data_IF_828896064319
#
_entry.id   IF_828896064319
#
_cell.length_a   1.000
_cell.length_b   1.000
_cell.length_c   1.000
_cell.angle_alpha   90.00
_cell.angle_beta   90.00
_cell.angle_gamma   90.00
#
_symmetry.space_group_name_H-M   'P 1'
#
loop_
_entity.id
_entity.type
_entity.pdbx_description
1 polymer ?
#
# COMPACT_ATOMS: atom_id res chain seq x y z
N UNK A 1 9.37 4.28 18.45
CA UNK A 1 7.80 4.06 18.86
C UNK A 1 7.80 5.53 20.53
N UNK A 2 9.02 5.91 21.68
CA UNK A 2 9.30 6.70 22.11
C UNK A 2 8.07 8.08 22.16
N UNK A 3 8.51 8.87 20.72
CA UNK A 3 7.46 9.83 20.53
C UNK A 3 5.78 9.94 19.88
N UNK A 4 5.55 8.40 19.58
CA UNK A 4 4.44 8.33 19.22
C UNK A 4 3.04 8.69 19.75
N UNK A 5 3.02 9.00 21.39
CA UNK A 5 2.28 9.42 21.77
C UNK A 5 2.26 11.08 21.86
N UNK A 6 3.47 11.80 21.54
CA UNK A 6 3.62 13.11 21.76
C UNK A 6 3.11 13.67 20.06
N UNK A 7 3.29 12.26 19.37
CA UNK A 7 2.55 12.89 17.54
C UNK A 7 1.15 12.72 17.56
N UNK A 8 0.28 11.34 18.28
CA UNK A 8 -0.59 11.55 17.96
C UNK A 8 -1.64 11.95 18.80
N UNK A 9 -0.95 12.36 20.21
CA UNK A 9 -1.76 12.98 21.30
C UNK A 9 -2.22 14.00 21.25
N UNK A 10 -0.69 14.77 21.05
CA UNK A 10 -0.50 16.56 20.76
C UNK A 10 -0.59 17.01 19.24
N UNK A 11 0.57 16.54 18.68
CA UNK A 11 0.30 17.40 17.08
C UNK A 11 -0.44 17.06 16.51
N UNK A 12 -0.64 15.96 16.02
CA UNK A 12 -2.07 15.88 15.38
C UNK A 12 -4.05 16.16 15.97
N UNK A 13 -3.40 16.49 17.14
CA UNK A 13 -4.58 17.39 17.79
C UNK A 13 -4.67 18.32 18.10
N UNK A 14 -3.44 19.46 17.76
CA UNK A 14 -3.27 20.40 18.47
C UNK A 14 -4.14 21.32 17.77
N UNK A 15 -4.27 21.39 15.88
CA UNK A 15 -4.87 22.55 15.17
C UNK A 15 -6.37 22.13 15.15
N UNK A 16 -6.70 21.42 15.71
CA UNK A 16 -8.78 21.16 16.11
C UNK A 16 -8.56 21.32 17.25
N UNK A 17 -8.15 20.92 18.17
CA UNK A 17 -8.20 21.34 20.16
C UNK A 17 -7.90 22.62 20.51
N UNK A 18 -7.21 23.70 19.81
CA UNK A 18 -6.59 24.43 20.64
C UNK A 18 -6.25 25.52 19.51
N UNK A 19 -6.78 24.89 17.77
CA UNK A 19 -6.46 26.11 16.58
C UNK A 19 -4.99 26.66 16.60
N UNK A 20 -3.95 25.73 17.27
CA UNK A 20 -2.82 25.86 16.86
C UNK A 20 -1.72 24.87 15.70
N UNK A 21 -1.90 24.82 14.83
CA UNK A 21 -1.07 24.49 13.64
C UNK A 21 0.42 23.98 14.58
N UNK A 22 0.34 22.46 14.28
CA UNK A 22 1.50 21.63 14.46
C UNK A 22 2.43 20.70 13.80
N UNK A 23 2.81 21.51 12.20
CA UNK A 23 3.60 20.89 10.99
C UNK A 23 4.51 19.92 11.72
N UNK A 24 4.46 18.42 11.75
CA UNK A 24 5.46 17.67 11.50
C UNK A 24 5.16 16.86 10.71
N UNK A 25 6.67 16.47 10.04
CA UNK A 25 6.94 15.39 9.33
C UNK A 25 7.89 14.85 9.48
N UNK A 26 6.99 13.25 9.81
CA UNK A 26 7.60 12.09 10.64
C UNK A 26 7.92 11.43 9.32
N UNK A 27 9.48 10.84 9.35
CA UNK A 27 9.56 9.22 8.48
C UNK A 27 10.15 8.14 9.35
N UNK A 28 9.16 7.14 8.75
CA UNK A 28 8.72 6.41 9.03
C UNK A 28 10.12 5.26 7.81
N UNK A 29 11.07 4.85 8.48
CA UNK A 29 12.15 3.74 7.26
C UNK A 29 10.89 2.26 7.59
N UNK A 30 10.88 1.67 6.79
CA UNK A 30 10.90 0.31 6.68
C UNK A 30 12.13 -0.54 5.90
N UNK A 31 12.32 -1.03 6.37
CA UNK A 31 13.62 -2.45 5.50
C UNK A 31 13.46 -3.92 5.94
N UNK A 32 13.72 -4.28 4.96
CA UNK A 32 13.92 -5.84 4.92
C UNK A 32 14.99 -7.13 5.09
N UNK A 33 14.73 -7.95 5.62
CA UNK A 33 16.14 -8.69 5.68
C UNK A 33 16.90 -8.44 6.45
N UNK A 34 16.58 -9.68 7.71
CA UNK A 34 17.31 -9.92 8.87
C UNK A 34 17.62 -8.28 9.67
N UNK A 35 16.64 -7.60 9.92
CA UNK A 35 17.06 -6.26 10.59
C UNK A 35 16.20 -6.20 12.12
N UNK A 36 15.67 -7.31 12.15
CA UNK A 36 15.05 -7.51 13.60
C UNK A 36 13.42 -7.21 13.28
N UNK A 37 12.72 -7.22 14.41
CA UNK A 37 11.43 -7.20 14.79
C UNK A 37 11.12 -5.56 14.65
N UNK A 38 11.92 -4.56 14.58
CA UNK A 38 11.03 -3.10 14.85
C UNK A 38 11.69 -2.41 13.39
N UNK A 39 12.44 -2.92 12.58
CA UNK A 39 12.47 -1.87 11.50
C UNK A 39 11.98 -3.21 10.30
N UNK A 40 11.26 -4.12 10.86
CA UNK A 40 11.07 -5.29 9.13
C UNK A 40 9.77 -4.92 9.12
N UNK A 41 8.99 -3.84 8.73
CA UNK A 41 7.40 -3.08 8.55
C UNK A 41 7.59 -1.80 8.18
N UNK A 42 6.77 -1.59 7.42
CA UNK A 42 6.48 0.03 7.41
C UNK A 42 5.77 0.88 8.57
N UNK A 43 4.63 0.15 9.70
CA UNK A 43 4.32 0.91 10.46
C UNK A 43 3.14 1.60 10.06
N UNK A 44 2.93 2.23 9.19
CA UNK A 44 2.13 3.32 8.38
C UNK A 44 0.32 2.58 9.20
N UNK A 45 -0.25 1.69 9.59
CA UNK A 45 -0.92 1.39 9.89
C UNK A 45 -1.70 1.31 11.39
N UNK A 46 -0.04 2.19 11.94
CA UNK A 46 -0.68 2.27 13.19
C UNK A 46 -1.21 3.59 13.29
N UNK A 47 -0.53 4.47 12.68
CA UNK A 47 -0.86 6.11 12.40
C UNK A 47 -2.14 5.96 11.68
N UNK A 48 -2.39 5.05 11.09
CA UNK A 48 -3.62 5.12 9.96
C UNK A 48 -4.86 5.46 10.73
N UNK A 49 -5.51 5.20 11.81
CA UNK A 49 -6.51 5.18 13.12
C UNK A 49 -6.37 5.83 13.46
N UNK A 50 -5.64 7.15 13.74
CA UNK A 50 -5.45 8.36 14.61
C UNK A 50 -5.82 9.37 14.14
N UNK A 51 -6.60 10.60 14.17
CA UNK A 51 -7.15 11.53 13.38
C UNK A 51 -6.13 12.82 13.51
N UNK A 52 -6.16 13.49 12.55
CA UNK A 52 -5.10 14.58 12.34
C UNK A 52 -3.81 14.64 11.50
N UNK A 53 -3.55 13.47 11.01
CA UNK A 53 -2.71 12.94 10.53
C UNK A 53 -3.11 12.42 9.28
N UNK A 54 -1.99 12.79 7.89
CA UNK A 54 -1.97 12.33 6.46
C UNK A 54 -0.63 11.94 6.34
N UNK A 55 -0.70 10.16 5.88
CA UNK A 55 -0.14 9.26 5.47
C UNK A 55 0.08 9.26 4.19
N UNK A 56 1.45 9.01 3.56
CA UNK A 56 1.99 8.66 2.52
C UNK A 56 2.79 7.90 1.86
N UNK A 57 3.37 7.15 1.13
CA UNK A 57 4.30 5.83 0.95
C UNK A 57 4.64 6.58 -0.28
N UNK A 58 5.93 7.25 -0.28
CA UNK A 58 6.39 7.65 -1.76
C UNK A 58 7.27 6.47 -1.79
N UNK A 59 7.82 6.06 -3.43
CA UNK A 59 8.67 5.22 -3.78
C UNK A 59 9.51 5.76 -4.74
N UNK A 60 9.23 7.19 -5.27
CA UNK A 60 9.68 7.87 -6.69
C UNK A 60 10.08 9.08 -6.46
N UNK A 61 11.43 9.66 -7.29
CA UNK A 61 11.38 11.04 -6.75
C UNK A 61 10.75 12.19 -7.03
N UNK A 62 10.14 11.92 -8.32
CA UNK A 62 8.81 13.05 -8.03
C UNK A 62 7.89 12.93 -6.57
N UNK A 63 7.66 11.63 -6.49
CA UNK A 63 6.50 11.55 -5.52
C UNK A 63 7.23 12.33 -4.15
N UNK A 64 8.65 12.12 -3.90
CA UNK A 64 8.95 12.56 -2.85
C UNK A 64 8.89 14.14 -2.73
N UNK A 65 9.55 14.63 -4.09
CA UNK A 65 9.19 16.28 -4.15
C UNK A 65 7.83 16.80 -4.09
N UNK A 66 6.76 16.01 -4.52
CA UNK A 66 5.62 16.70 -4.91
C UNK A 66 5.16 16.60 -2.88
N UNK A 67 5.46 15.46 -2.25
CA UNK A 67 4.94 15.34 -1.28
C UNK A 67 5.56 16.85 -0.38
N UNK A 68 7.00 16.72 -0.20
CA UNK A 68 7.87 17.58 0.37
C UNK A 68 7.14 19.37 0.19
N UNK A 69 6.81 19.08 -0.94
CA UNK A 69 5.92 20.78 -1.48
C UNK A 69 4.82 20.88 -0.87
N UNK A 70 4.13 19.64 -0.61
CA UNK A 70 2.70 19.92 -0.31
C UNK A 70 2.90 20.38 1.39
N UNK A 71 4.02 19.55 1.65
CA UNK A 71 4.01 19.42 3.31
C UNK A 71 4.54 21.07 3.64
N UNK A 72 5.04 21.47 2.65
CA UNK A 72 6.02 23.11 3.16
C UNK A 72 4.33 23.99 3.20
N UNK A 73 3.30 23.96 2.71
CA UNK A 73 2.39 24.69 1.99
C UNK A 73 1.28 24.00 3.04
N UNK A 74 1.73 23.12 4.02
CA UNK A 74 0.75 22.48 4.84
C UNK A 74 0.26 23.06 6.17
N UNK A 75 -0.54 23.07 7.30
CA UNK A 75 -0.23 22.85 8.64
C UNK A 75 -0.61 21.44 9.22
N UNK A 76 -0.43 20.53 8.62
CA UNK A 76 -0.76 19.18 8.81
C UNK A 76 0.13 18.12 9.16
N UNK A 77 0.18 16.95 10.21
CA UNK A 77 0.63 16.43 10.67
C UNK A 77 1.10 15.38 9.64
N UNK A 78 2.40 15.01 9.21
CA UNK A 78 2.51 13.92 7.86
C UNK A 78 3.21 12.86 8.37
N UNK A 79 3.25 11.59 8.60
CA UNK A 79 3.76 10.62 8.76
C UNK A 79 3.92 9.50 7.21
N UNK A 80 5.01 9.31 6.50
CA UNK A 80 6.01 9.19 5.39
C UNK A 80 6.40 8.08 5.80
N UNK A 81 5.75 7.32 4.86
CA UNK A 81 6.35 5.61 5.23
C UNK A 81 7.18 5.55 4.42
N UNK A 82 8.77 5.37 4.08
CA UNK A 82 9.47 5.25 3.52
C UNK A 82 9.82 4.18 3.38
N UNK A 83 10.42 3.07 2.15
CA UNK A 83 11.17 2.04 2.46
C UNK A 83 12.75 2.27 1.90
N UNK A 84 13.56 1.74 2.84
CA UNK A 84 14.71 2.22 1.98
C UNK A 84 15.72 1.08 0.61
N UNK A 85 14.59 0.55 0.35
CA UNK A 85 15.09 -0.17 -0.97
C UNK A 85 14.33 0.60 -2.12
N UNK A 86 13.84 1.89 -2.02
CA UNK A 86 13.36 2.73 -2.80
C UNK A 86 14.55 3.97 -2.69
N UNK A 87 15.37 3.92 -2.05
CA UNK A 87 16.10 4.97 -1.95
C UNK A 87 17.40 5.40 -3.36
N UNK A 88 17.19 3.55 -3.88
CA UNK A 88 18.17 3.91 -4.89
C UNK A 88 17.25 3.55 -6.31
N UNK A 89 16.29 3.87 -6.09
CA UNK A 89 14.92 3.90 -6.91
C UNK A 89 15.45 5.27 -7.77
N UNK A 90 15.41 5.57 -9.46
CA UNK A 90 15.73 6.77 -10.23
C UNK A 90 13.87 6.55 -10.98
N UNK A 91 13.80 5.68 -10.88
CA UNK A 91 12.52 5.60 -11.94
C UNK A 91 11.20 6.27 -11.42
N UNK A 92 10.02 6.50 -12.17
CA UNK A 92 8.63 6.67 -12.02
C UNK A 92 7.72 5.63 -12.08
N UNK A 93 7.39 5.30 -11.00
CA UNK A 93 5.88 4.24 -11.16
C UNK A 93 4.74 5.25 -11.60
N UNK A 94 4.19 4.61 -12.82
CA UNK A 94 2.79 4.97 -13.27
C UNK A 94 1.82 3.77 -13.19
N UNK A 95 0.85 3.83 -12.51
CA UNK A 95 -0.84 3.08 -12.91
C UNK A 95 -0.48 2.68 -14.56
N UNK A 96 -0.83 1.20 -14.22
CA UNK A 96 -0.90 0.44 -15.82
C UNK A 96 -2.27 -0.14 -16.33
N UNK A 97 -3.36 0.71 -16.78
CA UNK A 97 -4.53 0.53 -16.42
C UNK A 97 -4.54 0.36 -18.31
N UNK A 98 -4.21 0.36 -19.06
CA UNK A 98 -4.20 0.34 -21.12
C UNK A 98 -5.37 -0.40 -21.83
N UNK A 99 -5.66 -1.55 -20.58
CA UNK A 99 -6.60 -2.93 -21.28
C UNK A 99 -7.85 -2.27 -20.98
N UNK A 100 -9.06 -2.33 -21.83
CA UNK A 100 -10.08 -1.79 -21.80
C UNK A 100 -11.11 -2.97 -20.41
N UNK A 101 -10.35 -4.00 -20.56
CA UNK A 101 -10.68 -5.28 -19.62
C UNK A 101 -9.88 -6.44 -18.94
N UNK A 102 -9.89 -5.95 -17.81
CA UNK A 102 -9.04 -7.10 -16.74
C UNK A 102 -9.11 -8.43 -16.44
N UNK A 103 -8.33 -9.28 -16.05
CA UNK A 103 -9.07 -10.15 -15.19
C UNK A 103 -8.86 -9.84 -13.55
N UNK A 104 -7.90 -9.11 -13.25
CA UNK A 104 -7.81 -8.40 -11.99
C UNK A 104 -6.53 -7.43 -11.91
N UNK A 105 -7.24 -6.19 -10.53
CA UNK A 105 -6.58 -5.10 -10.32
C UNK A 105 -5.77 -5.41 -8.77
N UNK A 106 -4.49 -4.67 -9.31
CA UNK A 106 -3.40 -5.00 -8.37
C UNK A 106 -3.21 -3.70 -7.59
N UNK A 107 -3.74 -3.50 -6.57
CA UNK A 107 -3.62 -1.78 -5.70
C UNK A 107 -2.37 -2.25 -4.93
N UNK A 108 -1.23 -1.19 -4.78
CA UNK A 108 0.18 -1.83 -4.45
C UNK A 108 0.33 -0.32 -3.79
N UNK A 109 0.98 -0.76 -2.92
CA UNK A 109 1.75 0.18 -1.71
C UNK A 109 2.88 -0.05 -1.47
N UNK A 110 3.80 1.17 -1.22
CA UNK A 110 4.99 1.02 -0.68
C UNK A 110 6.42 -0.07 -1.72
N UNK A 111 7.15 -0.57 -1.02
CA UNK A 111 7.63 -1.37 -1.80
C UNK A 111 6.76 -2.57 -2.45
N UNK A 112 6.05 -3.16 -2.42
CA UNK A 112 5.54 -4.12 -2.83
C UNK A 112 5.17 -3.40 -4.44
N UNK A 113 5.14 -2.28 -4.48
CA UNK A 113 4.66 -1.66 -6.23
C UNK A 113 5.74 -2.07 -6.57
N UNK A 114 7.10 -2.12 -6.98
CA UNK A 114 8.35 -3.09 -7.52
C UNK A 114 7.76 -4.47 -8.05
N UNK A 115 7.27 -5.34 -6.65
CA UNK A 115 7.30 -6.23 -6.83
C UNK A 115 5.65 -6.63 -7.91
N UNK A 116 5.12 -6.07 -7.68
CA UNK A 116 3.53 -6.01 -8.17
C UNK A 116 4.25 -5.85 -9.88
N UNK A 117 5.08 -5.03 -10.33
CA UNK A 117 5.05 -4.71 -11.89
C UNK A 117 6.13 -6.26 -12.28
N UNK A 118 6.85 -6.80 -11.59
CA UNK A 118 7.08 -8.17 -11.65
C UNK A 118 6.39 -9.33 -11.44
N UNK A 119 5.14 -8.99 -11.16
CA UNK A 119 4.51 -10.04 -10.77
C UNK A 119 3.03 -9.89 -12.27
N UNK A 120 3.21 -9.03 -12.73
CA UNK A 120 2.50 -8.36 -13.99
C UNK A 120 2.92 -8.87 -14.84
N UNK A 121 4.24 -9.21 -15.03
CA UNK A 121 4.67 -9.74 -15.92
C UNK A 121 4.88 -11.31 -16.47
N UNK A 122 4.78 -12.14 -14.90
CA UNK A 122 4.68 -13.34 -14.87
C UNK A 122 3.51 -13.90 -14.84
N UNK A 123 2.85 -12.84 -14.88
CA UNK A 123 1.07 -13.27 -15.11
C UNK A 123 0.54 -13.16 -16.23
N UNK A 124 1.13 -12.24 -17.27
CA UNK A 124 0.90 -12.08 -18.70
C UNK A 124 1.68 -13.40 -19.86
N UNK A 125 2.58 -13.85 -19.13
CA UNK A 125 3.30 -15.13 -19.94
C UNK A 125 2.03 -16.20 -19.64
N UNK A 126 1.03 -16.20 -18.38
CA UNK A 126 0.32 -17.79 -18.93
C UNK A 126 -1.05 -16.87 -18.90
N UNK A 127 -1.06 -15.49 -20.02
CA UNK A 127 -2.28 -14.90 -20.21
C UNK A 127 -3.14 -14.04 -19.36
N UNK A 128 -2.53 -13.89 -18.23
CA UNK A 128 -3.48 -13.27 -17.02
C UNK A 128 -3.41 -11.83 -17.15
N UNK A 129 -4.44 -10.86 -17.88
CA UNK A 129 -4.58 -9.53 -18.03
C UNK A 129 -4.99 -8.78 -16.19
N UNK A 130 -3.65 -8.16 -15.42
CA UNK A 130 -3.73 -8.13 -14.47
C UNK A 130 -3.50 -6.02 -14.66
N UNK A 131 -4.22 -5.58 -14.43
CA UNK A 131 -4.07 -3.94 -14.39
C UNK A 131 -3.10 -3.64 -12.88
N UNK A 132 -2.00 -2.20 -12.47
CA UNK A 132 -1.61 -2.01 -11.92
C UNK A 132 -2.04 -0.37 -11.11
N UNK A 133 -2.28 -0.63 -10.25
CA UNK A 133 -2.41 1.39 -9.26
C UNK A 133 -1.34 1.28 -8.33
N UNK A 134 -0.84 2.21 -8.58
CA UNK A 134 -0.22 2.75 -7.51
C UNK A 134 -0.46 3.43 -6.48
N UNK A 135 -0.76 3.26 -4.98
CA UNK A 135 -1.30 3.88 -4.39
C UNK A 135 0.16 4.43 -3.13
N UNK A 136 -0.08 6.36 -3.24
CA UNK A 136 0.73 7.06 -2.76
C UNK A 136 0.05 7.65 -1.50
N UNK A 137 -1.00 7.93 -1.57
CA UNK A 137 -1.90 8.57 -0.45
C UNK A 137 -2.63 7.72 0.38
N UNK A 138 -2.28 7.21 1.77
CA UNK A 138 -2.55 6.38 2.48
C UNK A 138 -3.88 6.73 3.09
N UNK A 139 -3.70 7.98 3.77
CA UNK A 139 -4.62 8.74 4.55
C UNK A 139 -4.03 10.23 3.79
N UNK A 140 -5.39 10.72 3.56
CA UNK A 140 -7.09 10.77 3.01
C UNK A 140 -6.79 9.66 1.77
N UNK A 141 -7.27 8.70 1.88
CA UNK A 141 -7.40 7.63 0.96
C UNK A 141 -8.46 8.69 -0.09
N UNK A 142 -7.93 7.94 -1.66
CA UNK A 142 -8.99 9.18 -2.70
C UNK A 142 -9.54 7.64 -3.80
N UNK A 143 -10.30 7.72 -3.83
CA UNK A 143 -10.45 6.59 -4.70
C UNK A 143 -10.59 7.34 -6.33
N UNK A 144 -9.48 7.38 -7.00
CA UNK A 144 -9.29 7.87 -8.51
C UNK A 144 -10.98 7.46 -9.29
N UNK A 145 -11.44 8.51 -10.26
CA UNK A 145 -12.24 7.64 -11.25
C UNK A 145 -12.06 6.84 -12.12
N UNK A 146 -10.53 6.58 -12.64
CA UNK A 146 -10.17 5.84 -13.37
C UNK A 146 -10.10 4.15 -12.93
N UNK A 147 -9.46 4.16 -11.43
CA UNK A 147 -9.14 3.22 -11.05
C UNK A 147 -10.60 2.72 -10.67
N UNK A 148 -11.62 2.82 -10.33
CA UNK A 148 -13.03 2.39 -9.75
C UNK A 148 -13.30 1.81 -11.35
N UNK A 149 -13.17 2.62 -12.31
CA UNK A 149 -14.06 2.58 -13.67
C UNK A 149 -13.23 0.75 -13.84
N UNK A 150 -11.50 0.69 -13.87
CA UNK A 150 -10.86 -0.22 -14.19
C UNK A 150 -11.45 -1.50 -13.36
N UNK A 151 -11.59 -1.03 -12.30
CA UNK A 151 -12.10 -2.17 -11.21
C UNK A 151 -13.28 -2.77 -11.32
N UNK A 152 -14.73 -2.19 -11.50
CA UNK A 152 -15.20 -2.21 -12.04
C UNK A 152 -15.82 -3.02 -13.78
N UNK A 153 -14.91 -2.61 -14.37
CA UNK A 153 -14.73 -4.02 -15.94
C UNK A 153 -13.56 -5.08 -15.11
N UNK A 154 -13.32 -5.27 -14.27
CA UNK A 154 -12.46 -6.47 -14.25
C UNK A 154 -13.04 -7.49 -13.87
N UNK A 155 -12.52 -8.68 -14.19
CA UNK A 155 -13.58 -9.80 -13.92
C UNK A 155 -13.58 -10.59 -12.53
N UNK A 156 -12.41 -10.79 -12.22
CA UNK A 156 -12.39 -11.01 -10.72
C UNK A 156 -11.97 -9.98 -9.31
N UNK A 157 -12.51 -9.31 -9.73
CA UNK A 157 -11.80 -8.09 -9.02
C UNK A 157 -10.47 -7.34 -8.48
N UNK A 158 -10.17 -7.73 -7.50
CA UNK A 158 -8.79 -6.62 -7.19
C UNK A 158 -8.01 -7.34 -5.59
N UNK A 159 -6.67 -7.08 -5.84
CA UNK A 159 -6.24 -7.48 -4.67
C UNK A 159 -5.52 -5.99 -3.83
N UNK A 160 -5.40 -5.77 -2.75
CA UNK A 160 -4.32 -4.96 -2.07
C UNK A 160 -3.07 -5.46 -1.46
N UNK A 161 -1.98 -4.86 -2.22
CA UNK A 161 -0.83 -5.03 -1.70
C UNK A 161 -0.02 -4.08 -0.73
N UNK A 162 0.70 -4.91 0.20
CA UNK A 162 1.11 -4.05 1.31
C UNK A 162 2.26 -4.77 1.72
N UNK A 163 3.08 -3.93 2.36
CA UNK A 163 4.39 -4.28 2.95
C UNK A 163 4.31 -4.25 4.57
N UNK A 164 3.03 -4.07 5.28
CA UNK A 164 2.45 -3.64 6.52
C UNK A 164 1.63 -5.07 6.63
N UNK A 165 1.23 -5.33 7.58
CA UNK A 165 0.93 -6.30 8.16
C UNK A 165 -0.96 -6.37 7.50
N UNK A 166 -0.79 -8.01 6.98
CA UNK A 166 -2.21 -7.65 6.31
C UNK A 166 -3.56 -7.25 7.09
N UNK A 167 -3.63 -7.15 8.21
CA UNK A 167 -4.55 -6.46 9.15
C UNK A 167 -4.43 -4.98 9.29
N UNK A 168 -4.00 -4.50 8.57
CA UNK A 168 -3.23 -3.25 8.72
C UNK A 168 -4.48 -2.43 7.03
N UNK A 169 -3.87 -1.23 7.33
CA UNK A 169 -4.44 -0.07 6.30
C UNK A 169 -4.53 -1.11 4.87
N UNK A 170 -4.18 -2.06 4.09
CA UNK A 170 -4.66 -2.75 3.27
C UNK A 170 -6.26 -3.27 3.47
N UNK A 171 -6.20 -3.71 4.60
CA UNK A 171 -8.17 -3.88 4.61
C UNK A 171 -8.84 -2.90 4.47
N UNK A 172 -8.57 -1.80 4.97
CA UNK A 172 -9.59 -0.22 5.15
C UNK A 172 -10.06 -0.29 3.60
N UNK A 173 -8.41 -0.16 2.95
CA UNK A 173 -8.60 0.45 1.39
C UNK A 173 -9.22 -0.69 0.44
N UNK A 174 -8.89 -1.66 0.80
CA UNK A 174 -9.87 -3.29 0.16
C UNK A 174 -11.23 -2.79 0.47
N UNK A 175 -11.74 -2.84 1.90
CA UNK A 175 -13.23 -2.74 2.22
C UNK A 175 -13.38 -1.18 1.57
N UNK A 176 -13.32 -0.04 1.42
CA UNK A 176 -13.35 1.09 0.86
C UNK A 176 -13.50 0.56 -0.86
N UNK A 177 -12.73 0.39 -1.15
CA UNK A 177 -12.66 0.21 -3.25
C UNK A 177 -13.55 -1.55 -3.31
N UNK A 178 -14.48 -2.23 -2.27
CA UNK A 178 -14.97 -3.16 -2.30
C UNK A 178 -16.60 -2.19 -2.34
N UNK A 179 -16.73 -1.64 -1.40
CA UNK A 179 -18.14 -0.63 -1.30
C UNK A 179 -18.43 0.64 -2.69
N UNK A 180 -17.45 0.68 -2.72
CA UNK A 180 -17.42 1.65 -4.52
C UNK A 180 -17.60 0.64 -5.70
N UNK A 181 -17.06 -0.23 -5.49
CA UNK A 181 -16.86 -0.74 -7.18
C UNK A 181 -18.17 -2.23 -6.88
N UNK A 182 -18.62 -2.75 -5.89
CA UNK A 182 -19.26 -3.82 -5.62
C UNK A 182 -18.52 -5.21 -6.07
N UNK A 183 -16.90 -5.09 -6.53
CA UNK A 183 -16.38 -6.22 -6.97
C UNK A 183 -15.56 -7.04 -5.75
N UNK A 184 -15.54 -8.09 -5.77
CA UNK A 184 -14.51 -8.89 -4.20
C UNK A 184 -13.13 -8.10 -4.62
N UNK A 185 -13.09 -7.78 -2.95
CA UNK A 185 -11.09 -7.58 -3.12
C UNK A 185 -10.73 -8.52 -1.81
N UNK A 186 -9.32 -8.60 -2.48
CA UNK A 186 -8.23 -9.38 -1.63
C UNK A 186 -7.25 -8.54 -0.79
N UNK A 187 -6.54 -8.99 -0.07
CA UNK A 187 -5.47 -8.46 0.71
C UNK A 187 -4.69 -9.10 0.95
N UNK A 188 -3.34 -8.70 0.70
CA UNK A 188 -2.00 -9.55 0.97
C UNK A 188 -1.18 -8.80 1.37
N UNK A 189 -0.17 -8.94 2.11
CA UNK A 189 0.58 -8.03 2.83
C UNK A 189 1.75 -9.20 4.05
N UNK A 190 2.32 -8.74 4.80
CA UNK A 190 3.15 -9.27 5.73
C UNK A 190 2.26 -10.34 6.94
N UNK A 191 2.48 -11.71 7.40
CA UNK A 191 1.75 -12.06 8.05
C UNK A 191 1.80 -12.37 9.66
N UNK A 192 0.62 -12.51 10.44
CA UNK A 192 0.88 -11.94 11.54
C UNK A 192 1.27 -12.77 12.70
N UNK A 193 2.69 -12.50 12.02
CA UNK A 193 3.76 -13.03 13.34
C UNK A 193 4.97 -11.79 13.14
N UNK A 194 6.28 -11.85 14.14
CA UNK A 194 7.37 -11.24 14.17
C UNK A 194 8.12 -11.54 13.78
N UNK A 195 8.73 -10.72 12.82
CA UNK A 195 10.50 -11.13 12.07
C UNK A 195 11.54 -11.24 13.03
N UNK A 196 12.71 -12.08 12.69
CA UNK A 196 13.55 -12.42 13.48
C UNK A 196 14.38 -11.87 12.80
N UNK A 197 15.97 -11.99 13.28
CA UNK A 197 16.85 -11.44 12.76
C UNK A 197 17.61 -12.46 12.01
N UNK A 198 17.41 -13.85 11.71
CA UNK A 198 17.57 -14.57 10.88
C UNK A 198 16.83 -15.24 9.39
N UNK A 199 17.39 -15.31 8.81
CA UNK A 199 16.67 -15.52 7.35
C UNK A 199 15.52 -16.20 7.54
N UNK A 200 15.55 -17.31 8.40
CA UNK A 200 14.16 -18.39 8.47
C UNK A 200 13.11 -17.97 9.21
N UNK A 201 13.66 -16.91 9.78
CA UNK A 201 12.02 -15.97 10.29
C UNK A 201 11.91 -14.68 10.10
N UNK A 202 12.46 -14.50 9.15
CA UNK A 202 12.06 -13.06 8.36
C UNK A 202 10.66 -13.32 8.16
N UNK A 203 9.78 -12.12 8.26
CA UNK A 203 8.42 -12.03 7.55
C UNK A 203 8.53 -10.93 6.45
N UNK A 204 9.29 -10.78 5.30
CA UNK A 204 8.95 -10.39 4.30
C UNK A 204 7.99 -9.60 3.34
N UNK A 205 7.69 -8.91 2.83
CA UNK A 205 6.67 -8.45 2.00
C UNK A 205 6.40 -9.60 0.62
N UNK A 206 5.42 -9.61 0.40
CA UNK A 206 4.98 -10.59 -0.79
C UNK A 206 5.95 -10.14 -2.01
N UNK A 207 6.36 -10.87 -2.60
CA UNK A 207 7.60 -11.11 -4.02
C UNK A 207 6.30 -11.46 -4.87
N UNK A 208 7.75 -11.00 -6.01
CA UNK A 208 6.38 -11.28 -7.61
C UNK A 208 5.91 -12.84 -7.76
N UNK A 209 6.13 -13.57 -7.21
CA UNK A 209 5.96 -14.98 -7.65
C UNK A 209 5.03 -15.02 -6.37
N UNK A 210 4.84 -14.96 -5.09
CA UNK A 210 4.09 -15.19 -4.21
C UNK A 210 2.88 -14.28 -4.35
N UNK A 211 2.69 -13.16 -4.90
CA UNK A 211 1.68 -11.86 -5.94
C UNK A 211 1.10 -13.20 -7.24
N UNK A 212 1.67 -13.44 -7.78
CA UNK A 212 1.27 -14.23 -8.76
C UNK A 212 0.91 -15.45 -9.00
N UNK A 213 1.23 -16.57 -7.76
CA UNK A 213 0.49 -17.73 -7.56
C UNK A 213 -0.90 -17.45 -6.67
N UNK A 214 -0.71 -16.17 -6.05
CA UNK A 214 -2.15 -15.73 -5.14
C UNK A 214 -2.69 -15.45 -5.81
N UNK A 215 -2.66 -14.78 -7.27
CA UNK A 215 -3.79 -14.02 -8.05
C UNK A 215 -4.39 -15.45 -8.98
N UNK A 216 -3.23 -16.14 -9.51
CA UNK A 216 -3.63 -17.53 -10.06
C UNK A 216 -4.79 -18.13 -8.84
N UNK A 217 -4.65 -18.47 -7.79
CA UNK A 217 -5.63 -19.15 -6.70
C UNK A 217 -7.34 -18.17 -6.94
N UNK A 218 -7.24 -17.02 -6.56
CA UNK A 218 -8.17 -16.05 -6.69
C UNK A 218 -9.05 -16.34 -8.30
N UNK A 219 -7.78 -16.72 -8.79
CA UNK A 219 -9.06 -16.58 -10.50
C UNK A 219 -9.39 -18.42 -10.35
N UNK A 220 -8.44 -19.38 -10.38
CA UNK A 220 -9.70 -20.65 -10.32
C UNK A 220 -10.97 -21.07 -9.26
N UNK A 221 -10.08 -20.21 -8.14
CA UNK A 221 -11.32 -20.19 -7.42
C UNK A 221 -13.05 -19.77 -7.77
N UNK A 222 -12.73 -18.66 -8.06
CA UNK A 222 -13.67 -17.98 -9.25
C UNK A 222 -14.07 -18.91 -10.20
N UNK A 223 -13.55 -19.40 -11.33
CA UNK A 223 -14.15 -19.80 -12.13
C UNK A 223 -15.15 -21.36 -11.54
N UNK A 224 -14.03 -21.98 -10.43
CA UNK A 224 -14.94 -23.50 -10.43
C UNK A 224 -16.91 -23.24 -9.59
N UNK A 225 -16.53 -21.66 -8.66
CA UNK A 225 -17.85 -21.32 -8.37
C UNK A 225 -18.30 -20.95 -9.25
N UNK A 226 -18.43 -20.98 -10.27
CA UNK A 226 -19.37 -20.55 -12.10
C UNK A 226 -19.48 -21.45 -12.64
N UNK A 227 -19.17 -22.90 -12.27
CA UNK A 227 -19.21 -24.36 -12.92
C UNK A 227 -19.99 -25.05 -11.61
N UNK A 228 -20.24 -24.41 -10.63
CA UNK A 228 -21.00 -25.42 -9.26
C UNK A 228 -22.09 -24.92 -9.67
#
# INVERSE_FOLDING_TARGET
WYNCPMIVNYACKSKELWKIPCPIFVRGIGMEGGTGPVAGSSHHSLYFRMPGIKIVSPMTPKEYISIYSQFMKDDDVYYVSEHRKSYDNSLELKDSLSYNIFDIIIFTISITRFESIKAKKILEKKGIVAGIVNIVWLKPFRIKKRWLIALKKSRFGGIVIDDDYVNGVSKSIANDLNLKSKKQMHTMGLKDRTAGFHKTVDNLPPNAEEISKEIEKIINKNQMRKRA
#
